data_IF_441667428639
#
_entry.id   IF_441667428639
#
_cell.length_a   1.000
_cell.length_b   1.000
_cell.length_c   1.000
_cell.angle_alpha   90.00
_cell.angle_beta   90.00
_cell.angle_gamma   90.00
#
_symmetry.space_group_name_H-M   'P 1'
#
loop_
_entity.id
_entity.type
_entity.pdbx_description
1 polymer ?
#
# COMPACT_ATOMS: atom_id res chain seq x y z
N UNK A 1 27.43 7.97 15.39
CA UNK A 1 26.18 9.09 14.86
C UNK A 1 25.37 8.27 14.70
N UNK A 2 23.73 8.55 15.27
CA UNK A 2 22.56 7.87 14.30
C UNK A 2 22.34 8.44 12.64
N UNK A 3 21.87 7.98 12.05
CA UNK A 3 21.63 8.05 10.66
C UNK A 3 20.58 9.82 10.83
N UNK A 4 19.65 9.36 11.70
CA UNK A 4 19.11 10.75 12.22
C UNK A 4 19.94 12.12 12.19
N UNK A 5 21.11 11.87 13.45
CA UNK A 5 22.09 12.29 13.56
C UNK A 5 22.74 13.25 12.61
N UNK A 6 23.18 12.39 11.75
CA UNK A 6 23.75 12.71 10.49
C UNK A 6 22.73 13.93 9.29
N UNK A 7 21.67 13.24 9.56
CA UNK A 7 20.56 14.22 8.69
C UNK A 7 20.22 15.28 9.56
N UNK A 8 20.18 15.43 10.62
CA UNK A 8 20.10 16.68 11.49
C UNK A 8 21.01 17.84 11.32
N UNK A 9 22.41 17.08 11.01
CA UNK A 9 23.50 18.27 11.37
C UNK A 9 23.31 18.60 9.22
N UNK A 10 22.99 17.41 8.90
CA UNK A 10 23.30 18.09 7.19
C UNK A 10 22.39 19.46 6.73
N UNK A 11 20.95 19.06 7.82
CA UNK A 11 20.04 20.31 7.70
C UNK A 11 20.84 21.37 8.67
N UNK A 12 21.09 21.28 9.58
CA UNK A 12 21.94 22.36 10.41
C UNK A 12 22.86 23.12 9.13
N UNK A 13 23.69 22.75 8.27
CA UNK A 13 24.85 23.20 8.25
C UNK A 13 24.14 23.35 7.00
N UNK A 14 23.21 22.94 5.78
CA UNK A 14 22.66 22.84 4.43
C UNK A 14 21.43 23.63 3.99
N UNK A 15 20.73 23.83 5.66
CA UNK A 15 19.63 24.45 5.46
C UNK A 15 18.56 23.51 5.64
N UNK A 16 17.15 23.85 5.28
CA UNK A 16 16.11 23.47 4.79
C UNK A 16 15.80 23.45 3.39
N UNK A 17 16.36 23.94 2.45
CA UNK A 17 16.48 23.78 0.94
C UNK A 17 17.28 22.53 0.62
N UNK A 18 17.91 21.82 0.98
CA UNK A 18 18.01 20.72 0.81
C UNK A 18 17.08 19.07 1.01
N UNK A 19 15.80 19.69 1.68
CA UNK A 19 14.53 19.00 1.89
C UNK A 19 14.04 18.46 0.43
N UNK A 20 14.09 19.80 -0.01
CA UNK A 20 13.57 19.47 -1.93
C UNK A 20 14.23 19.20 -2.79
N UNK A 21 15.70 19.16 -2.75
CA UNK A 21 16.51 18.97 -3.72
C UNK A 21 16.20 17.27 -4.17
N UNK A 22 16.37 16.99 -5.36
CA UNK A 22 16.09 15.62 -5.81
C UNK A 22 17.50 15.07 -6.33
N UNK A 23 17.96 14.38 -5.91
CA UNK A 23 19.00 13.00 -6.67
C UNK A 23 18.43 12.80 -8.73
N UNK A 24 19.87 12.15 -8.83
CA UNK A 24 19.51 12.05 -10.56
C UNK A 24 18.70 10.66 -10.63
N UNK A 25 17.52 10.69 -9.87
CA UNK A 25 16.84 9.78 -10.14
C UNK A 25 15.15 10.37 -9.75
N UNK A 26 15.35 11.19 -8.99
CA UNK A 26 13.89 12.63 -8.99
C UNK A 26 13.41 12.23 -7.69
N UNK A 27 14.72 11.89 -6.79
CA UNK A 27 13.98 11.27 -5.42
C UNK A 27 14.39 12.70 -4.60
N UNK A 28 13.27 12.63 -3.26
CA UNK A 28 13.77 13.76 -2.07
C UNK A 28 14.36 12.65 -1.27
N UNK A 29 15.50 13.53 -0.28
CA UNK A 29 15.61 13.21 1.27
C UNK A 29 14.62 12.21 1.64
N UNK A 30 13.42 12.60 1.74
CA UNK A 30 11.93 12.10 2.61
C UNK A 30 11.98 10.67 1.64
N UNK A 31 11.95 10.34 0.49
CA UNK A 31 11.67 9.03 -0.35
C UNK A 31 12.92 8.25 -0.51
N UNK A 32 14.42 9.02 -0.15
CA UNK A 32 15.30 8.07 0.69
C UNK A 32 15.62 7.09 2.00
N UNK A 33 14.71 8.51 2.45
CA UNK A 33 14.70 7.87 3.65
C UNK A 33 13.71 6.31 4.12
N UNK A 34 12.65 7.07 3.44
CA UNK A 34 11.33 5.74 3.38
C UNK A 34 11.61 4.60 2.83
N UNK A 35 12.53 4.62 1.46
CA UNK A 35 12.66 3.90 1.02
C UNK A 35 13.75 2.72 1.57
N UNK A 36 14.97 3.56 2.36
CA UNK A 36 15.61 2.76 3.69
C UNK A 36 15.21 2.37 4.87
N UNK A 37 13.52 2.48 4.84
CA UNK A 37 13.01 2.17 6.39
C UNK A 37 13.49 3.30 7.60
N UNK A 38 13.80 4.56 7.52
CA UNK A 38 14.57 5.37 8.30
C UNK A 38 13.57 5.81 9.09
N UNK A 39 13.02 5.69 9.43
CA UNK A 39 11.95 6.37 10.42
C UNK A 39 12.57 7.51 11.20
N UNK A 40 13.45 7.96 12.24
CA UNK A 40 13.89 8.70 12.90
C UNK A 40 13.73 9.67 11.48
N UNK A 41 14.66 9.65 10.47
CA UNK A 41 15.06 10.39 9.34
C UNK A 41 13.70 10.86 8.76
N UNK A 42 12.75 9.96 8.46
CA UNK A 42 11.28 10.37 8.30
C UNK A 42 10.64 11.44 9.12
N UNK A 43 10.39 10.93 10.25
CA UNK A 43 9.93 12.12 11.30
C UNK A 43 10.28 13.32 11.12
N UNK A 44 12.35 13.64 11.20
CA UNK A 44 12.96 14.54 11.45
C UNK A 44 13.03 15.48 10.37
N UNK A 45 12.72 14.51 9.34
CA UNK A 45 12.37 15.94 8.03
C UNK A 45 11.36 16.22 7.80
N UNK A 46 10.22 15.88 7.93
CA UNK A 46 9.02 16.36 8.49
C UNK A 46 8.35 17.30 9.05
N UNK A 47 9.69 17.09 10.12
CA UNK A 47 9.42 17.82 11.55
C UNK A 47 9.70 19.58 10.92
N UNK A 48 11.17 19.61 9.89
CA UNK A 48 11.87 19.85 9.13
C UNK A 48 11.08 20.72 7.72
N UNK A 49 10.07 20.31 8.11
CA UNK A 49 9.28 21.16 6.80
C UNK A 49 9.63 20.30 5.14
N UNK A 50 9.87 19.09 5.21
CA UNK A 50 10.04 18.95 3.92
C UNK A 50 8.62 18.23 2.97
N UNK A 51 8.19 18.49 2.58
CA UNK A 51 6.73 18.15 1.74
C UNK A 51 6.66 16.93 1.36
N UNK A 52 5.57 16.34 2.59
CA UNK A 52 4.98 15.18 2.90
C UNK A 52 4.31 14.38 1.70
N UNK A 53 3.77 15.14 0.56
CA UNK A 53 3.19 14.39 -0.50
C UNK A 53 4.04 14.75 -1.61
N UNK A 54 5.46 15.14 -1.74
CA UNK A 54 6.26 15.64 -2.67
C UNK A 54 6.22 14.28 -3.54
N UNK A 55 6.06 14.81 -4.75
CA UNK A 55 6.32 13.64 -6.02
C UNK A 55 7.83 13.14 -6.27
N UNK A 56 8.09 11.86 -6.52
CA UNK A 56 8.91 11.33 -7.12
C UNK A 56 8.80 12.31 -8.43
N UNK A 57 10.33 12.61 -9.03
CA UNK A 57 10.09 13.34 -10.55
C UNK A 57 11.47 12.31 -10.81
N UNK A 58 11.16 11.64 -11.68
CA UNK A 58 12.56 11.12 -11.71
C UNK A 58 12.33 10.77 -13.67
N UNK A 59 13.41 11.18 -14.59
CA UNK A 59 13.06 10.62 -15.84
C UNK A 59 13.08 9.33 -16.15
N UNK A 60 14.13 8.90 -15.60
CA UNK A 60 13.84 7.00 -15.22
C UNK A 60 12.77 6.40 -14.93
N UNK A 61 11.77 7.30 -13.65
CA UNK A 61 10.34 6.41 -12.98
C UNK A 61 9.64 6.49 -13.97
N UNK A 62 9.08 5.79 -13.96
CA UNK A 62 7.58 4.79 -15.22
C UNK A 62 6.28 5.58 -13.85
N UNK A 63 7.00 6.16 -12.77
CA UNK A 63 6.00 6.10 -11.93
C UNK A 63 6.47 7.63 -11.06
N UNK A 64 5.37 8.25 -10.49
CA UNK A 64 5.31 9.82 -10.15
C UNK A 64 4.85 9.09 -8.11
N UNK A 65 5.30 8.48 -7.36
CA UNK A 65 4.90 8.28 -6.19
C UNK A 65 5.12 9.11 -5.02
N UNK A 66 4.31 9.29 -4.48
CA UNK A 66 4.56 10.04 -2.89
C UNK A 66 4.98 9.22 -2.03
N UNK A 67 5.93 9.69 -1.10
CA UNK A 67 6.77 9.09 0.21
C UNK A 67 5.45 8.38 0.71
N UNK A 68 3.90 8.31 1.08
CA UNK A 68 3.04 7.39 1.47
C UNK A 68 2.85 6.26 0.73
N UNK A 69 2.83 6.54 -0.42
CA UNK A 69 2.70 5.10 -1.52
C UNK A 69 4.04 4.78 -1.66
N UNK A 70 5.38 5.01 -1.62
CA UNK A 70 6.37 4.30 -1.38
C UNK A 70 6.67 3.28 -0.09
N UNK A 71 5.96 3.81 0.73
CA UNK A 71 6.07 3.26 2.35
C UNK A 71 5.16 2.46 2.01
N UNK A 72 3.95 2.18 1.52
CA UNK A 72 3.05 1.71 1.83
C UNK A 72 3.05 -0.24 1.05
N UNK A 73 3.82 0.48 -0.56
CA UNK A 73 3.83 -0.61 -1.54
C UNK A 73 5.21 -1.62 -0.85
N UNK A 74 6.02 -0.35 -0.32
CA UNK A 74 7.58 -1.53 0.51
C UNK A 74 7.11 -1.93 2.01
N UNK A 75 5.68 -2.08 2.67
CA UNK A 75 5.54 -2.79 3.42
C UNK A 75 6.19 -1.96 4.94
N UNK A 76 6.64 -1.05 4.65
CA UNK A 76 6.58 -0.06 5.67
C UNK A 76 6.24 0.56 6.64
N UNK A 77 5.42 -0.47 7.63
CA UNK A 77 4.53 0.46 8.60
C UNK A 77 4.60 1.59 9.34
N UNK A 78 5.75 2.03 9.75
CA UNK A 78 6.22 2.38 11.03
C UNK A 78 6.65 4.07 10.14
N UNK A 79 6.84 3.72 8.91
CA UNK A 79 7.10 5.16 7.76
C UNK A 79 5.86 5.66 7.07
N UNK A 80 4.94 4.86 7.14
CA UNK A 80 3.30 4.97 7.05
C UNK A 80 2.63 5.66 7.82
N UNK A 81 2.69 5.30 9.58
CA UNK A 81 2.21 5.56 10.46
C UNK A 81 2.69 7.02 10.44
N UNK A 82 4.29 7.45 10.41
CA UNK A 82 5.02 8.48 10.45
C UNK A 82 4.69 9.81 9.71
N UNK A 83 4.37 9.06 8.56
CA UNK A 83 3.65 10.22 7.33
C UNK A 83 2.35 10.61 6.94
N UNK A 84 1.71 9.48 7.80
CA UNK A 84 0.01 9.83 7.95
C UNK A 84 0.16 10.74 9.51
N UNK A 85 0.80 10.84 10.39
CA UNK A 85 1.25 11.81 11.57
C UNK A 85 1.72 12.87 11.17
N UNK A 86 2.41 12.58 9.91
CA UNK A 86 3.35 14.20 9.04
C UNK A 86 1.81 15.00 8.46
N UNK A 87 0.92 14.82 8.02
CA UNK A 87 -0.07 14.96 7.46
C UNK A 87 -0.04 14.28 5.83
N UNK A 88 0.58 13.54 5.61
CA UNK A 88 -0.01 13.40 4.75
C UNK A 88 -1.27 12.76 3.87
N UNK A 89 -1.61 12.76 2.68
CA UNK A 89 -2.82 12.80 2.30
C UNK A 89 -3.15 11.33 2.02
N UNK A 90 -3.74 9.98 2.50
CA UNK A 90 -3.77 8.82 2.34
C UNK A 90 -4.87 8.22 1.37
N UNK A 91 -5.34 9.37 0.36
CA UNK A 91 -6.28 8.96 -0.88
C UNK A 91 -5.49 9.43 -1.81
N UNK A 92 -4.47 10.33 -1.89
CA UNK A 92 -3.51 10.52 -2.94
C UNK A 92 -3.04 10.05 -3.75
N UNK A 93 -4.05 10.01 -5.38
CA UNK A 93 -3.45 9.40 -6.07
C UNK A 93 -2.00 9.13 -6.84
N UNK A 94 -1.38 8.15 -7.20
CA UNK A 94 -0.29 7.91 -7.76
C UNK A 94 -0.44 7.21 -9.19
N UNK A 95 0.53 7.88 -9.86
CA UNK A 95 0.34 7.34 -11.24
C UNK A 95 1.44 6.61 -11.70
N UNK A 96 0.73 5.38 -11.66
CA UNK A 96 1.59 3.85 -12.06
C UNK A 96 1.77 3.39 -13.64
N UNK A 97 3.20 4.05 -13.74
CA UNK A 97 3.31 3.97 -15.18
C UNK A 97 2.91 5.11 -16.36
N UNK A 98 3.53 6.38 -16.20
CA UNK A 98 3.10 7.22 -17.36
C UNK A 98 3.58 6.86 -18.61
N UNK A 99 4.35 6.29 -19.00
CA UNK A 99 4.41 5.41 -20.77
C UNK A 99 3.79 4.79 -20.98
N UNK A 100 2.71 3.84 -19.97
CA UNK A 100 1.73 2.73 -20.90
C UNK A 100 0.85 3.55 -21.17
N UNK A 101 0.00 3.17 -22.44
CA UNK A 101 -1.61 3.43 -22.89
C UNK A 101 -2.92 3.57 -21.24
N UNK A 102 -2.43 2.96 -20.59
CA UNK A 102 -3.03 2.70 -19.51
C UNK A 102 -2.68 3.27 -17.89
N UNK A 103 -2.58 4.74 -18.13
CA UNK A 103 -2.56 5.05 -16.68
C UNK A 103 -2.89 4.96 -15.36
N UNK A 104 -2.36 3.74 -14.96
CA UNK A 104 -3.27 3.39 -13.69
C UNK A 104 -2.95 4.09 -12.68
N UNK A 105 -3.63 4.93 -11.75
CA UNK A 105 -4.29 5.45 -10.90
C UNK A 105 -4.24 5.05 -9.72
N UNK A 106 -3.82 5.01 -8.55
CA UNK A 106 -4.02 4.07 -7.15
C UNK A 106 -3.37 4.64 -6.13
N UNK A 107 -4.54 4.52 -5.25
CA UNK A 107 -4.11 4.93 -3.61
C UNK A 107 -3.45 4.01 -2.66
N UNK A 108 -2.78 5.13 -1.74
CA UNK A 108 -1.84 4.12 -0.92
C UNK A 108 -2.46 3.14 -0.52
N UNK A 109 -4.00 2.98 -0.27
CA UNK A 109 -4.23 1.39 0.10
C UNK A 109 -4.19 0.36 -0.68
N UNK A 110 -4.41 0.63 -1.77
CA UNK A 110 -3.99 -0.77 -3.03
C UNK A 110 -2.29 -0.63 -3.34
N UNK A 111 -1.63 0.25 -2.56
CA UNK A 111 -0.13 -0.40 -2.67
C UNK A 111 -0.06 -0.86 -1.79
N UNK A 112 -0.57 -0.62 -0.55
CA UNK A 112 -0.60 -1.67 0.95
C UNK A 112 -0.87 -2.89 0.39
N UNK A 113 -1.96 -3.23 -0.23
CA UNK A 113 -2.34 -4.45 -0.53
C UNK A 113 -1.58 -4.96 -1.64
N UNK A 114 -1.24 -4.52 -2.88
CA UNK A 114 -0.43 -5.03 -3.66
C UNK A 114 1.32 -5.47 -2.26
N UNK A 115 1.74 -4.52 -1.75
CA UNK A 115 2.57 -4.52 -1.31
C UNK A 115 2.45 -6.22 -0.19
N UNK A 116 1.50 -6.60 -0.22
CA UNK A 116 1.18 -7.64 1.46
C UNK A 116 1.13 -6.99 2.39
N UNK A 117 0.86 -6.04 2.45
CA UNK A 117 1.71 -5.77 4.29
C UNK A 117 0.20 -5.48 4.93
N UNK A 118 -0.11 -6.19 6.35
CA UNK A 118 -1.54 -5.79 6.65
C UNK A 118 -1.04 -5.03 7.54
N UNK A 119 -0.19 -4.74 8.53
CA UNK A 119 0.08 -3.26 9.10
C UNK A 119 -0.09 -2.17 8.27
N UNK A 120 0.48 -1.86 7.07
CA UNK A 120 0.05 -0.86 6.34
C UNK A 120 -1.36 -0.89 5.87
N UNK A 121 -2.23 -2.01 5.51
CA UNK A 121 -3.24 -1.37 5.53
C UNK A 121 -3.89 -1.16 6.60
N UNK A 122 -4.33 -1.78 7.37
CA UNK A 122 -4.27 -1.11 9.15
C UNK A 122 -4.17 0.01 9.70
N UNK A 123 -2.96 0.53 9.34
CA UNK A 123 -2.80 2.03 9.47
C UNK A 123 -3.32 3.13 8.65
N UNK A 124 -3.62 2.51 7.34
CA UNK A 124 -4.59 3.55 5.90
C UNK A 124 -6.64 3.46 7.00
N UNK A 125 -6.70 2.25 7.09
CA UNK A 125 -7.74 1.98 7.70
C UNK A 125 -8.24 2.84 8.67
N UNK A 126 -7.82 2.61 9.80
CA UNK A 126 -7.68 3.56 10.85
C UNK A 126 -7.66 4.87 10.55
N UNK A 127 -7.10 5.44 9.72
CA UNK A 127 -6.97 6.81 9.14
C UNK A 127 -8.33 6.66 8.64
N UNK A 128 -9.41 6.48 8.23
CA UNK A 128 -10.71 6.82 7.58
C UNK A 128 -10.32 6.25 6.03
N UNK A 129 -9.73 5.79 5.48
CA UNK A 129 -9.72 4.86 4.27
C UNK A 129 -10.91 3.94 3.85
N UNK A 130 -11.59 4.66 2.74
CA UNK A 130 -12.33 3.58 2.27
C UNK A 130 -11.73 2.21 1.84
N UNK A 131 -12.28 1.03 3.03
CA UNK A 131 -12.00 -0.19 2.34
C UNK A 131 -11.96 -1.03 1.19
N UNK A 132 -13.11 -0.29 0.57
CA UNK A 132 -14.17 -0.69 -0.98
C UNK A 132 -13.01 -0.02 -2.02
N UNK A 133 -12.25 0.88 -1.79
CA UNK A 133 -11.64 1.85 -2.91
C UNK A 133 -11.23 1.51 -3.80
N UNK A 134 -11.88 2.17 -4.93
CA UNK A 134 -11.94 1.49 -6.17
C UNK A 134 -10.38 2.09 -6.88
N UNK A 135 -9.63 1.47 -7.83
CA UNK A 135 -8.71 2.16 -8.40
C UNK A 135 -9.61 2.17 -10.09
N UNK A 136 -9.67 3.49 -10.46
CA UNK A 136 -10.13 4.07 -11.53
C UNK A 136 -9.85 3.30 -13.06
N UNK A 137 -8.67 2.24 -13.05
CA UNK A 137 -8.26 1.94 -14.29
C UNK A 137 -8.60 0.53 -14.51
N UNK A 138 -9.06 0.02 -13.51
CA UNK A 138 -9.60 -1.74 -13.53
C UNK A 138 -10.90 -1.76 -12.76
N UNK A 139 -11.10 -0.87 -12.20
CA UNK A 139 -12.26 -1.23 -11.03
C UNK A 139 -11.71 -2.50 -9.72
N UNK A 140 -10.84 -2.73 -9.62
CA UNK A 140 -9.92 -3.31 -8.42
C UNK A 140 -10.46 -2.59 -7.13
N UNK A 141 -10.67 -3.21 -6.16
CA UNK A 141 -10.78 -3.06 -4.56
C UNK A 141 -9.40 -3.29 -4.26
N UNK A 142 -8.99 -2.63 -3.20
CA UNK A 142 -7.93 -3.76 -2.61
C UNK A 142 -7.83 -5.22 -2.13
N UNK A 143 -9.21 -5.68 -1.87
CA UNK A 143 -9.00 -7.26 -1.91
C UNK A 143 -8.87 -7.54 -2.95
N UNK A 144 -9.07 -7.17 -4.64
CA UNK A 144 -8.88 -7.85 -5.56
C UNK A 144 -7.24 -7.83 -5.64
N UNK A 145 -6.26 -6.95 -5.34
CA UNK A 145 -5.14 -6.66 -5.83
C UNK A 145 -4.65 -7.74 -4.42
N UNK A 146 -4.69 -8.14 -3.47
CA UNK A 146 -4.68 -9.01 -2.62
C UNK A 146 -4.33 -10.06 -2.94
N UNK A 147 -5.69 -10.38 -3.47
CA UNK A 147 -6.00 -11.99 -4.06
C UNK A 147 -5.13 -11.85 -5.49
N UNK A 148 -4.95 -11.39 -6.54
CA UNK A 148 -3.99 -11.09 -7.98
C UNK A 148 -3.03 -10.86 -7.97
N UNK A 149 -1.97 -10.80 -6.68
CA UNK A 149 -0.79 -10.72 -6.09
C UNK A 149 -0.37 -12.25 -5.49
N UNK A 150 -1.87 -13.51 -5.29
CA UNK A 150 -0.58 -14.59 -4.75
C UNK A 150 -0.02 -15.13 -6.12
N UNK A 151 -0.66 -15.24 -7.34
CA UNK A 151 -0.32 -15.41 -8.84
C UNK A 151 0.96 -15.43 -8.54
N UNK A 152 1.39 -14.14 -8.31
CA UNK A 152 2.79 -13.40 -8.83
C UNK A 152 4.26 -14.12 -8.47
N UNK A 153 4.58 -14.54 -9.27
CA UNK A 153 6.08 -14.90 -9.05
C UNK A 153 6.76 -14.25 -8.18
N UNK A 154 6.82 -15.06 -6.97
CA UNK A 154 7.44 -14.28 -5.92
C UNK A 154 8.06 -13.26 -5.54
N UNK A 155 7.48 -12.14 -4.85
CA UNK A 155 8.48 -10.91 -4.93
C UNK A 155 9.24 -11.13 -3.51
N UNK A 156 10.65 -10.97 -3.63
CA UNK A 156 11.87 -11.67 -2.68
C UNK A 156 11.53 -11.23 -0.93
N UNK A 157 10.28 -10.52 -1.22
CA UNK A 157 9.86 -9.87 0.35
C UNK A 157 8.59 -9.94 0.75
N UNK A 158 7.72 -10.53 0.05
CA UNK A 158 6.70 -10.73 0.52
C UNK A 158 6.33 -12.44 0.59
N UNK A 159 5.33 -12.92 1.89
CA UNK A 159 5.18 -14.08 2.15
C UNK A 159 3.34 -13.93 1.84
N UNK A 160 3.37 -15.32 1.18
CA UNK A 160 1.66 -15.89 0.56
C UNK A 160 1.04 -15.48 1.51
N UNK A 161 1.14 -16.07 3.44
CA UNK A 161 0.39 -15.74 4.05
C UNK A 161 0.44 -14.55 4.68
N UNK A 162 1.14 -13.44 4.22
CA UNK A 162 0.52 -12.03 4.83
C UNK A 162 -0.24 -11.32 3.85
N UNK A 163 -0.49 -12.35 2.48
CA UNK A 163 -1.66 -11.59 1.57
C UNK A 163 -2.61 -12.49 2.35
N UNK A 164 -2.85 -13.62 2.71
CA UNK A 164 -3.87 -14.30 3.28
C UNK A 164 -4.70 -13.36 4.60
N UNK A 165 -3.72 -12.65 5.30
CA UNK A 165 -3.43 -11.82 6.55
C UNK A 165 -4.27 -10.90 5.98
N UNK A 166 -3.77 -10.26 5.20
CA UNK A 166 -4.21 -8.86 4.02
C UNK A 166 -5.99 -9.32 4.25
N UNK A 167 -6.00 -10.18 3.15
CA UNK A 167 -7.66 -10.07 3.07
C UNK A 167 -8.75 -10.37 4.34
N UNK A 168 -8.41 -11.55 5.25
CA UNK A 168 -8.85 -11.49 6.37
C UNK A 168 -8.93 -10.28 7.40
N UNK A 169 -7.90 -9.27 7.21
CA UNK A 169 -8.02 -7.89 8.30
C UNK A 169 -9.28 -6.85 7.36
N UNK A 170 -8.97 -6.82 5.85
CA UNK A 170 -9.94 -6.38 4.86
C UNK A 170 -11.03 -6.80 5.68
N UNK A 171 -11.62 -7.57 4.96
CA UNK A 171 -13.03 -8.07 5.86
C UNK A 171 -13.65 -8.25 7.00
N UNK A 172 -12.23 -8.07 8.00
CA UNK A 172 -12.86 -7.52 9.25
C UNK A 172 -12.99 -6.11 9.69
N UNK A 173 -12.60 -5.23 8.79
CA UNK A 173 -13.28 -3.87 8.30
C UNK A 173 -14.50 -3.74 7.69
N UNK A 174 -15.03 -5.05 7.14
CA UNK A 174 -16.42 -4.91 6.28
C UNK A 174 -16.04 -5.05 4.85
N UNK A 175 -15.10 -4.93 3.98
CA UNK A 175 -14.47 -5.20 2.94
C UNK A 175 -15.85 -5.61 2.10
N UNK A 176 -16.62 -5.50 1.05
CA UNK A 176 -17.66 -6.01 0.35
C UNK A 176 -17.12 -7.03 -1.00
N UNK A 177 -16.92 -8.32 -0.25
CA UNK A 177 -16.38 -9.17 -1.58
C UNK A 177 -17.23 -9.54 -2.75
N UNK A 178 -18.43 -8.96 -2.80
CA UNK A 178 -19.04 -8.45 -3.75
C UNK A 178 -18.78 -8.32 -5.06
N UNK A 179 -17.99 -7.26 -4.76
CA UNK A 179 -17.84 -5.81 -6.04
C UNK A 179 -17.07 -6.46 -6.93
N UNK A 180 -17.34 -5.81 -8.21
CA UNK A 180 -16.81 -6.75 -9.11
C UNK A 180 -16.22 -5.23 -10.17
N UNK A 181 -14.84 -6.18 -10.31
CA UNK A 181 -13.55 -5.28 -11.56
C UNK A 181 -14.67 -4.71 -12.50
N UNK A 182 -13.84 -3.76 -13.55
CA UNK A 182 -14.32 -4.09 -14.86
C UNK A 182 -14.76 -4.84 -15.60
N UNK A 183 -13.89 -6.30 -15.58
CA UNK A 183 -14.14 -7.39 -16.72
C UNK A 183 -15.21 -8.35 -15.32
N UNK A 184 -16.06 -7.87 -14.91
CA UNK A 184 -17.02 -8.55 -14.30
C UNK A 184 -16.52 -9.36 -13.18
N UNK A 185 -15.21 -9.52 -12.70
CA UNK A 185 -15.12 -10.84 -11.74
C UNK A 185 -15.38 -9.93 -10.68
N UNK A 186 -15.69 -10.87 -9.62
CA UNK A 186 -15.47 -10.65 -8.00
C UNK A 186 -13.93 -11.00 -7.42
N UNK A 187 -13.33 -11.11 -6.37
CA UNK A 187 -12.41 -11.21 -5.38
C UNK A 187 -12.56 -12.91 -5.63
N UNK A 188 -13.76 -13.50 -5.22
CA UNK A 188 -13.76 -15.25 -5.15
C UNK A 188 -13.39 -15.28 -6.61
N UNK A 189 -13.66 -14.91 -7.72
CA UNK A 189 -13.69 -15.36 -9.02
C UNK A 189 -12.43 -15.59 -9.51
N UNK A 190 -11.59 -14.79 -9.11
CA UNK A 190 -9.88 -14.09 -9.62
C UNK A 190 -9.42 -15.47 -8.99
N UNK A 191 -9.66 -15.78 -7.20
CA UNK A 191 -9.33 -16.91 -6.40
C UNK A 191 -9.80 -18.21 -7.18
N UNK A 192 -10.81 -18.59 -7.78
CA UNK A 192 -11.52 -19.70 -8.29
C UNK A 192 -10.64 -19.89 -9.50
N UNK A 193 -10.03 -18.88 -10.57
CA UNK A 193 -9.47 -19.35 -11.69
C UNK A 193 -8.46 -20.07 -11.76
N UNK A 194 -8.50 -20.77 -13.20
CA UNK A 194 -7.59 -21.87 -13.30
C UNK A 194 -6.12 -21.18 -13.28
N UNK A 195 -6.06 -19.94 -13.79
CA UNK A 195 -4.58 -19.57 -13.52
C UNK A 195 -4.12 -19.88 -12.37
N UNK A 196 -4.89 -19.23 -10.97
CA UNK A 196 -5.04 -19.52 -9.94
C UNK A 196 -4.45 -20.70 -9.42
N UNK A 197 -5.10 -21.81 -9.34
CA UNK A 197 -5.60 -23.30 -9.48
C UNK A 197 -4.58 -24.01 -9.93
N UNK A 198 -3.85 -23.47 -10.96
CA UNK A 198 -2.98 -24.19 -11.31
C UNK A 198 -1.19 -24.12 -11.33
N UNK A 199 -1.29 -22.40 -11.13
CA UNK A 199 0.06 -22.02 -10.21
C UNK A 199 0.16 -22.98 -8.88
N UNK A 200 -1.18 -22.49 -8.24
CA UNK A 200 -0.91 -23.50 -7.09
C UNK A 200 -0.94 -24.71 -6.80
N UNK A 201 -1.15 -25.24 -7.49
CA UNK A 201 -1.32 -26.91 -7.81
C UNK A 201 0.81 -27.07 -8.17
N UNK A 202 1.20 -26.01 -9.12
CA UNK A 202 2.76 -26.37 -9.53
C UNK A 202 3.25 -25.51 -8.17
N UNK A 203 3.50 -24.31 -7.78
CA UNK A 203 4.47 -23.97 -6.37
C UNK A 203 3.97 -24.36 -5.23
N UNK A 204 3.16 -25.97 -4.84
CA UNK A 204 2.49 -26.42 -3.91
C UNK A 204 2.44 -25.36 -3.10
N UNK A 205 1.57 -24.28 -2.83
CA UNK A 205 0.86 -23.29 -2.59
C UNK A 205 -0.55 -23.39 -2.13
N UNK A 206 -1.23 -24.46 -2.91
CA UNK A 206 -2.75 -25.27 -3.11
C UNK A 206 -3.06 -24.65 -1.43
N UNK A 207 -2.69 -25.17 -0.47
CA UNK A 207 -2.95 -24.76 1.03
C UNK A 207 -3.33 -23.49 1.56
N UNK A 208 -3.20 -22.48 0.60
CA UNK A 208 -2.89 -20.82 0.72
C UNK A 208 -4.01 -20.14 -0.52
N UNK A 209 -4.53 -20.89 -1.36
CA UNK A 209 -5.39 -20.47 -1.94
C UNK A 209 -6.81 -21.45 -1.63
N UNK A 210 -6.87 -22.25 -1.14
CA UNK A 210 -7.71 -22.95 -0.21
C UNK A 210 -8.40 -22.25 0.62
N UNK A 211 -7.08 -21.31 1.86
CA UNK A 211 -7.29 -20.79 3.14
C UNK A 211 -7.89 -19.51 2.29
N UNK A 212 -7.53 -18.78 1.17
CA UNK A 212 -7.87 -17.46 0.57
C UNK A 212 -9.37 -17.48 0.60
N UNK A 213 -9.95 -18.87 -0.34
CA UNK A 213 -11.46 -18.83 -0.90
C UNK A 213 -11.82 -19.32 0.03
N UNK A 214 -11.75 -20.05 1.00
CA UNK A 214 -12.31 -20.26 2.49
C UNK A 214 -12.48 -18.83 3.27
N UNK A 215 -11.81 -18.14 3.11
CA UNK A 215 -11.77 -16.64 3.56
C UNK A 215 -12.98 -15.95 3.22
N UNK A 216 -13.01 -16.25 1.14
CA UNK A 216 -13.62 -15.00 0.46
C UNK A 216 -14.89 -15.87 0.69
N UNK A 217 -15.49 -16.80 0.85
CA UNK A 217 -16.46 -17.42 1.27
C UNK A 217 -17.36 -17.46 2.32
N UNK A 218 -16.99 -16.62 3.11
CA UNK A 218 -17.56 -16.16 4.30
C UNK A 218 -18.57 -15.65 4.45
N UNK A 219 -19.74 -16.04 4.45
CA UNK A 219 -21.07 -14.72 4.24
C UNK A 219 -20.99 -13.68 5.00
N UNK A 220 -21.23 -12.38 4.31
CA UNK A 220 -21.26 -11.17 4.90
C UNK A 220 -22.30 -10.88 5.99
N UNK A 221 -22.13 -11.00 7.21
CA UNK A 221 -23.06 -11.54 7.83
C UNK A 221 -22.51 -12.17 9.21
N UNK A 222 -21.14 -12.56 9.81
CA UNK A 222 -20.85 -12.97 11.11
C UNK A 222 -19.68 -12.55 11.53
N UNK A 223 -19.06 -11.18 11.22
CA UNK A 223 -18.15 -10.31 11.56
C UNK A 223 -19.36 -9.01 12.50
N UNK A 224 -20.25 -9.49 13.21
CA UNK A 224 -21.07 -8.16 13.65
C UNK A 224 -20.13 -8.07 15.17
N UNK A 225 -19.88 -6.77 15.09
CA UNK A 225 -19.00 -5.63 16.26
C UNK A 225 -17.66 -5.77 16.48
N UNK A 226 -17.40 -4.32 15.43
CA UNK A 226 -16.52 -2.95 16.04
C UNK A 226 -16.70 -2.14 15.24
N UNK A 227 -18.13 -1.66 14.48
CA UNK A 227 -17.70 -0.33 13.55
C UNK A 227 -19.26 0.44 14.38
N UNK A 228 -19.62 0.56 15.49
CA UNK A 228 -20.07 1.41 16.37
C UNK A 228 -19.31 2.18 17.26
N UNK A 229 -18.22 3.35 17.27
CA UNK A 229 -18.19 4.16 18.19
C UNK A 229 -17.82 5.23 17.89
N UNK A 230 -18.51 6.34 17.63
CA UNK A 230 -17.93 8.00 17.89
C UNK A 230 -17.67 8.75 16.56
N UNK A 231 -18.85 9.76 16.01
CA UNK A 231 -19.64 9.78 17.13
C UNK A 231 -20.52 11.25 16.08
N UNK A 232 -21.76 11.00 16.49
CA UNK A 232 -22.65 12.06 16.30
C UNK A 232 -23.43 12.58 17.20
N UNK A 233 -23.06 13.93 18.32
CA UNK A 233 -23.65 14.26 19.30
C UNK A 233 -22.56 15.78 19.12
#
# INVERSE_FOLDING_TARGET
VSNAECAALVLERGGVELLEERNGHGSTPLHCAVKKGRVDCVRLYLKSGAAVDGRLKGKSSSYNPTPLYSAAISGMSECVRALLDGGADPELLTKENVHSKTNVESKPIHAAAKGGSPDCIRELLDRGVSVDSLCEANGNTPLHYVVSNIIRPEPEHIRRSDLVDCAELLISYGADVTIQTNGGKTALDIAQSPAMTNAARMGAWTPIVKKMIDVLSVKPGLCTKKACRNGDE
#
